data_IF_596435301346
#
_entry.id   IF_596435301346
#
_cell.length_a   1.000
_cell.length_b   1.000
_cell.length_c   1.000
_cell.angle_alpha   90.00
_cell.angle_beta   90.00
_cell.angle_gamma   90.00
#
_symmetry.space_group_name_H-M   'P 1'
#
loop_
_entity.id
_entity.type
_entity.pdbx_description
1 polymer ?
#
# COMPACT_ATOMS: atom_id res chain seq x y z
N UNK A 1 -28.49 1.87 -3.60
CA UNK A 1 -27.88 1.33 -4.68
C UNK A 1 -27.01 2.71 -5.50
N UNK A 2 -27.03 3.91 -5.54
CA UNK A 2 -26.17 4.71 -5.57
C UNK A 2 -25.07 5.17 -5.35
N UNK A 3 -24.78 5.00 -3.87
CA UNK A 3 -23.52 4.91 -3.30
C UNK A 3 -22.60 3.60 -3.41
N UNK A 4 -23.25 2.04 -3.62
CA UNK A 4 -22.74 1.21 -3.89
C UNK A 4 -22.07 1.35 -5.42
N UNK A 5 -22.85 1.96 -6.45
CA UNK A 5 -22.38 2.23 -7.92
C UNK A 5 -21.18 2.86 -7.39
N UNK A 6 -21.21 4.28 -7.16
CA UNK A 6 -20.21 5.28 -7.36
C UNK A 6 -18.55 5.07 -6.05
N UNK A 7 -19.15 3.52 -4.96
CA UNK A 7 -17.84 2.80 -4.73
C UNK A 7 -17.32 1.88 -6.03
N UNK A 8 -17.79 1.23 -6.47
CA UNK A 8 -17.58 0.39 -7.79
C UNK A 8 -16.79 1.26 -8.88
N UNK A 9 -17.60 2.45 -9.26
CA UNK A 9 -16.77 3.57 -10.09
C UNK A 9 -15.52 4.15 -9.79
N UNK A 10 -15.48 4.55 -8.60
CA UNK A 10 -14.24 5.16 -8.07
C UNK A 10 -13.14 3.67 -8.04
N UNK A 11 -13.68 2.50 -7.39
CA UNK A 11 -12.49 1.38 -7.52
C UNK A 11 -11.66 1.43 -9.08
N UNK A 12 -12.93 1.21 -9.83
CA UNK A 12 -12.63 1.22 -11.71
C UNK A 12 -11.64 2.23 -11.94
N UNK A 13 -11.76 3.25 -11.13
CA UNK A 13 -11.15 4.50 -11.63
C UNK A 13 -9.58 4.48 -11.58
N UNK A 14 -9.45 3.71 -9.55
CA UNK A 14 -8.54 3.82 -9.49
C UNK A 14 -7.63 2.31 -9.75
N UNK A 15 -8.40 1.52 -10.56
CA UNK A 15 -7.74 0.41 -11.13
C UNK A 15 -7.13 0.77 -12.54
N UNK A 16 -7.34 2.47 -13.32
CA UNK A 16 -6.78 1.94 -14.19
C UNK A 16 -5.80 3.16 -13.81
N UNK A 17 -5.62 3.58 -13.12
CA UNK A 17 -4.50 4.40 -12.23
C UNK A 17 -4.71 5.81 -12.33
N UNK A 18 -6.24 5.84 -11.86
CA UNK A 18 -6.40 7.36 -11.43
C UNK A 18 -6.48 7.31 -9.34
N UNK A 19 -5.59 8.44 -9.26
CA UNK A 19 -5.32 8.71 -7.81
C UNK A 19 -6.23 9.86 -7.16
N UNK A 20 -7.05 10.90 -8.18
CA UNK A 20 -7.97 11.91 -8.18
C UNK A 20 -8.95 12.05 -8.98
N UNK A 21 -10.04 12.12 -8.61
CA UNK A 21 -11.06 12.57 -9.26
C UNK A 21 -11.21 13.25 -10.52
N UNK A 22 -10.14 14.00 -10.67
CA UNK A 22 -9.83 14.87 -12.01
C UNK A 22 -8.59 14.21 -12.59
N UNK A 23 -8.38 12.86 -12.06
CA UNK A 23 -6.85 12.37 -12.74
C UNK A 23 -7.21 12.01 -14.53
N UNK A 24 -6.83 12.68 -15.56
CA UNK A 24 -7.14 12.44 -17.13
C UNK A 24 -6.44 11.39 -17.51
N UNK A 25 -5.30 10.76 -16.96
CA UNK A 25 -4.67 9.52 -17.34
C UNK A 25 -5.21 8.78 -17.12
N UNK A 26 -6.06 8.26 -16.03
CA UNK A 26 -7.17 7.29 -15.63
C UNK A 26 -8.04 6.73 -16.79
N UNK A 27 -8.64 8.06 -16.92
CA UNK A 27 -9.83 8.26 -18.06
C UNK A 27 -9.28 7.70 -19.33
N UNK A 28 -8.29 8.37 -20.43
CA UNK A 28 -7.69 8.37 -21.42
C UNK A 28 -7.48 6.84 -21.37
N UNK A 29 -6.90 5.92 -20.35
CA UNK A 29 -6.42 4.60 -20.21
C UNK A 29 -7.46 3.87 -20.33
N UNK A 30 -8.80 4.15 -19.87
CA UNK A 30 -9.88 3.54 -20.02
C UNK A 30 -10.63 3.79 -20.88
N UNK A 31 -10.25 5.13 -21.79
CA UNK A 31 -10.99 5.06 -23.22
C UNK A 31 -10.40 4.32 -24.03
N UNK A 32 -8.79 4.36 -23.85
CA UNK A 32 -8.00 3.93 -25.00
C UNK A 32 -8.14 1.80 -24.87
N UNK A 33 -8.15 1.58 -23.59
CA UNK A 33 -8.80 -0.06 -23.46
C UNK A 33 -10.13 -0.09 -24.19
N UNK A 34 -11.15 0.25 -23.68
CA UNK A 34 -12.38 0.30 -24.53
C UNK A 34 -12.13 0.55 -25.56
N UNK A 35 -12.16 1.43 -26.15
CA UNK A 35 -11.63 1.34 -28.01
C UNK A 35 -10.78 0.24 -28.44
N UNK A 36 -9.65 -0.17 -27.81
CA UNK A 36 -8.93 -1.42 -27.82
C UNK A 36 -9.82 -2.69 -27.92
N UNK A 37 -10.54 -3.28 -26.87
CA UNK A 37 -11.49 -4.53 -26.21
C UNK A 37 -12.63 -4.62 -27.72
N UNK A 38 -13.22 -3.31 -28.06
CA UNK A 38 -14.00 -2.82 -29.12
C UNK A 38 -13.87 -3.05 -30.40
N UNK A 39 -12.85 -2.74 -30.77
CA UNK A 39 -12.25 -2.76 -32.06
C UNK A 39 -11.61 -4.48 -32.21
N UNK A 40 -11.09 -4.62 -31.24
CA UNK A 40 -11.20 -6.73 -31.27
C UNK A 40 -12.55 -7.24 -31.48
N UNK A 41 -13.23 -7.19 -31.06
CA UNK A 41 -14.06 -7.76 -30.94
C UNK A 41 -15.16 -7.44 -32.34
N UNK A 42 -15.00 -6.19 -33.20
CA UNK A 42 -15.61 -6.24 -34.66
C UNK A 42 -14.25 -6.88 -35.75
N UNK A 43 -12.92 -6.90 -35.12
CA UNK A 43 -12.12 -7.20 -36.24
C UNK A 43 -11.59 -8.17 -35.96
N UNK A 44 -11.15 -8.98 -35.28
CA UNK A 44 -10.87 -10.61 -34.67
C UNK A 44 -11.83 -11.24 -35.34
N UNK A 45 -11.13 -12.71 -35.96
CA UNK A 45 -12.03 -13.79 -36.69
C UNK A 45 -11.78 -14.71 -35.63
N UNK A 46 -10.63 -14.87 -34.91
CA UNK A 46 -10.78 -15.94 -33.84
C UNK A 46 -11.23 -16.11 -33.52
N UNK A 47 -12.50 -16.75 -32.94
CA UNK A 47 -14.11 -16.74 -31.53
C UNK A 47 -13.22 -16.52 -29.99
N UNK A 48 -11.75 -17.58 -30.13
CA UNK A 48 -11.37 -17.16 -28.62
C UNK A 48 -10.41 -16.24 -28.05
N UNK A 49 -9.58 -15.99 -29.27
CA UNK A 49 -9.25 -14.44 -28.72
C UNK A 49 -10.22 -13.21 -28.79
N UNK A 50 -10.69 -13.21 -29.32
CA UNK A 50 -12.32 -12.45 -29.73
C UNK A 50 -13.28 -11.99 -27.98
N UNK A 51 -13.30 -12.87 -27.78
CA UNK A 51 -14.03 -13.41 -26.54
C UNK A 51 -13.28 -13.35 -25.12
N UNK A 52 -11.93 -13.39 -24.91
CA UNK A 52 -10.74 -13.34 -23.91
C UNK A 52 -10.07 -11.92 -24.28
N UNK A 53 -10.04 -11.55 -25.01
CA UNK A 53 -9.48 -9.90 -25.40
C UNK A 53 -10.58 -8.87 -25.44
N UNK A 54 -11.50 -8.93 -26.20
CA UNK A 54 -12.49 -8.06 -26.58
C UNK A 54 -13.64 -8.31 -25.75
N UNK A 55 -14.41 -9.42 -25.23
CA UNK A 55 -15.99 -9.58 -24.79
C UNK A 55 -15.82 -9.72 -23.38
N UNK A 56 -14.89 -10.35 -22.98
CA UNK A 56 -14.81 -10.81 -21.45
C UNK A 56 -13.98 -9.58 -20.97
N UNK A 57 -13.08 -8.88 -20.83
CA UNK A 57 -13.04 -7.73 -20.03
C UNK A 57 -14.10 -6.39 -20.15
N UNK A 58 -14.90 -5.96 -21.32
CA UNK A 58 -15.77 -5.56 -21.17
C UNK A 58 -17.18 -5.90 -20.16
N UNK A 59 -17.01 -7.22 -20.38
CA UNK A 59 -18.60 -7.97 -19.53
C UNK A 59 -18.21 -8.39 -17.96
N UNK A 60 -16.30 -8.22 -17.62
CA UNK A 60 -15.80 -8.02 -16.41
C UNK A 60 -16.44 -6.23 -15.64
N UNK A 61 -16.42 -5.46 -16.75
CA UNK A 61 -15.95 -3.87 -16.05
C UNK A 61 -17.70 -3.92 -16.39
N UNK A 62 -18.23 -4.41 -16.83
CA UNK A 62 -20.04 -4.13 -16.92
C UNK A 62 -20.65 -4.62 -15.54
N UNK A 63 -20.58 -5.85 -15.45
CA UNK A 63 -20.81 -6.50 -14.40
C UNK A 63 -20.07 -6.22 -12.78
N UNK A 64 -19.00 -5.62 -12.88
CA UNK A 64 -17.89 -4.74 -11.79
C UNK A 64 -19.11 -3.40 -10.90
N UNK A 65 -19.16 -2.85 -12.65
CA UNK A 65 -20.07 -1.66 -12.27
C UNK A 65 -21.57 -2.10 -11.10
N UNK A 66 -22.05 -3.10 -11.53
CA UNK A 66 -23.74 -3.35 -11.00
C UNK A 66 -23.58 -3.51 -9.72
N UNK A 67 -24.35 -2.84 -8.68
CA UNK A 67 -24.32 -3.13 -7.58
C UNK A 67 -24.33 -4.62 -6.99
N UNK A 68 -25.48 -5.40 -7.56
CA UNK A 68 -25.62 -6.35 -7.53
C UNK A 68 -24.60 -7.52 -7.48
N UNK A 69 -23.22 -6.94 -8.24
CA UNK A 69 -22.84 -8.16 -8.59
C UNK A 69 -21.53 -8.07 -7.06
N UNK A 70 -21.54 -6.88 -6.73
CA UNK A 70 -20.78 -6.60 -5.20
C UNK A 70 -21.56 -7.31 -4.10
N UNK A 71 -22.62 -7.11 -3.93
CA UNK A 71 -23.53 -7.68 -2.70
C UNK A 71 -23.56 -8.87 -2.83
N UNK A 72 -23.81 -9.13 -3.75
CA UNK A 72 -23.30 -11.20 -3.83
C UNK A 72 -21.88 -11.44 -3.24
N UNK A 73 -20.42 -10.66 -4.20
CA UNK A 73 -19.45 -11.27 -3.61
C UNK A 73 -19.29 -10.73 -2.38
N UNK A 74 -19.64 -9.90 -1.53
CA UNK A 74 -19.75 -9.59 -0.30
C UNK A 74 -20.70 -10.48 0.36
N UNK A 75 -21.53 -10.59 -0.08
CA UNK A 75 -22.24 -12.00 0.28
C UNK A 75 -22.06 -13.26 0.61
N UNK A 76 -21.07 -14.09 -0.44
CA UNK A 76 -20.76 -15.37 -0.23
C UNK A 76 -19.21 -15.26 -0.67
N UNK A 77 -18.90 -14.91 -1.13
CA UNK A 77 -17.42 -14.75 -1.38
C UNK A 77 -16.49 -14.39 -0.15
N UNK A 78 -16.64 -13.24 -0.37
CA UNK A 78 -15.69 -12.15 1.40
C UNK A 78 -16.13 -11.30 1.76
N UNK A 79 -17.11 -12.04 3.12
CA UNK A 79 -18.01 -11.30 3.83
C UNK A 79 -17.45 -10.73 4.81
N UNK A 80 -16.04 -10.98 5.21
CA UNK A 80 -15.27 -10.35 6.36
C UNK A 80 -14.19 -9.31 5.59
N UNK A 81 -13.96 -9.45 4.11
CA UNK A 81 -13.09 -8.18 3.71
C UNK A 81 -13.77 -7.67 2.63
N UNK A 82 -15.18 -6.59 2.51
CA UNK A 82 -15.62 -6.07 1.53
C UNK A 82 -14.79 -5.91 0.41
N UNK A 83 -13.27 -4.84 0.70
CA UNK A 83 -12.78 -4.00 0.41
C UNK A 83 -11.99 -4.51 -0.93
N UNK A 84 -11.94 -5.87 -0.88
CA UNK A 84 -11.41 -6.85 -1.68
C UNK A 84 -12.14 -6.76 -3.09
N UNK A 85 -12.94 -6.63 -2.95
CA UNK A 85 -14.01 -6.61 -4.56
C UNK A 85 -13.31 -5.98 -5.81
N UNK A 86 -12.43 -5.14 -5.46
CA UNK A 86 -11.81 -4.85 -6.96
C UNK A 86 -11.15 -5.77 -7.29
N UNK A 87 -10.64 -7.19 -6.88
CA UNK A 87 -9.06 -8.42 -7.26
C UNK A 87 -10.86 -8.84 -8.73
N UNK A 88 -11.92 -8.79 -8.48
CA UNK A 88 -12.06 -9.14 -9.63
C UNK A 88 -11.35 -8.72 -11.27
N UNK A 89 -11.19 -7.18 -11.04
CA UNK A 89 -10.39 -6.35 -11.80
C UNK A 89 -9.60 -6.92 -12.61
N UNK A 90 -8.38 -7.92 -11.16
CA UNK A 90 -7.37 -8.32 -11.92
C UNK A 90 -7.49 -9.61 -12.85
N UNK A 91 -8.46 -9.78 -12.85
CA UNK A 91 -8.81 -11.02 -14.43
C UNK A 91 -8.99 -9.78 -15.96
N UNK A 92 -8.41 -8.97 -15.47
CA UNK A 92 -9.54 -8.06 -16.92
C UNK A 92 -6.96 -7.92 -17.80
N UNK A 93 -7.20 -8.09 -18.58
CA UNK A 93 -5.22 -8.13 -19.14
C UNK A 93 -5.30 -7.04 -19.90
N UNK A 94 -5.36 -6.13 -19.21
CA UNK A 94 -5.55 -4.45 -20.04
C UNK A 94 -4.54 -3.96 -20.82
N UNK A 95 -3.36 -4.47 -20.45
CA UNK A 95 -2.38 -3.82 -21.57
C UNK A 95 -1.99 -4.71 -22.57
N UNK A 96 -2.46 -6.34 -22.37
CA UNK A 96 -2.02 -7.14 -23.50
C UNK A 96 -3.52 -6.91 -24.35
N UNK A 97 -4.79 -6.53 -24.25
CA UNK A 97 -5.47 -5.87 -25.16
C UNK A 97 -5.40 -4.85 -25.76
N UNK A 98 -4.35 -3.78 -25.08
CA UNK A 98 -3.98 -2.63 -25.71
C UNK A 98 -3.19 -2.75 -26.95
N UNK A 99 -2.22 -3.87 -26.93
CA UNK A 99 -0.99 -4.21 -27.47
C UNK A 99 -1.73 -4.93 -28.55
N UNK A 100 -2.63 -6.48 -28.36
CA UNK A 100 -3.18 -7.19 -28.94
C UNK A 100 -3.81 -6.10 -30.12
N UNK A 101 -4.66 -4.97 -29.92
CA UNK A 101 -5.14 -4.22 -30.88
C UNK A 101 -4.51 -3.59 -31.78
N UNK A 102 -3.37 -2.64 -31.53
CA UNK A 102 -2.30 -2.19 -31.93
C UNK A 102 -1.56 -3.30 -33.12
N UNK A 103 -1.25 -4.38 -32.30
CA UNK A 103 -0.92 -5.39 -33.31
C UNK A 103 -1.98 -6.41 -34.64
N UNK A 104 -3.15 -6.31 -34.27
CA UNK A 104 -4.25 -5.94 -34.81
C UNK A 104 -4.00 -5.16 -36.05
N UNK A 105 -4.39 -3.99 -35.78
CA UNK A 105 -4.45 -3.10 -36.76
C UNK A 105 -2.76 -2.89 -37.83
N UNK A 106 -1.62 -2.85 -36.72
CA UNK A 106 -0.60 -3.02 -38.08
C UNK A 106 -0.49 -4.52 -38.67
N UNK A 107 -0.98 -5.71 -38.45
CA UNK A 107 -1.36 -6.80 -39.36
C UNK A 107 -2.26 -6.07 -41.01
N UNK A 108 -3.04 -5.41 -40.36
CA UNK A 108 -3.97 -4.91 -41.72
C UNK A 108 -3.76 -4.19 -42.21
N UNK A 109 -2.66 -3.30 -41.77
CA UNK A 109 -2.03 -2.31 -43.06
C UNK A 109 -0.85 -2.68 -43.56
N UNK A 110 -1.32 -2.06 -44.94
CA UNK A 110 -0.01 -2.62 -46.24
C UNK A 110 1.32 -1.57 -46.11
N UNK A 111 1.16 -0.74 -45.47
CA UNK A 111 2.50 0.57 -45.74
C UNK A 111 3.07 0.28 -44.13
N UNK A 112 4.47 -0.41 -44.70
CA UNK A 112 5.34 -0.01 -43.50
C UNK A 112 5.63 1.11 -42.55
N UNK A 113 5.60 2.13 -43.03
CA UNK A 113 5.46 3.78 -42.76
C UNK A 113 4.11 3.77 -41.71
N UNK A 114 3.35 3.24 -41.85
CA UNK A 114 2.35 3.41 -41.58
C UNK A 114 2.11 2.50 -39.93
N UNK A 115 2.44 1.05 -39.95
CA UNK A 115 2.75 -0.09 -39.06
C UNK A 115 4.37 0.93 -38.22
N UNK A 116 4.91 1.46 -38.65
CA UNK A 116 5.91 2.38 -37.53
C UNK A 116 5.33 3.66 -37.09
N UNK A 117 4.51 3.81 -37.73
CA UNK A 117 3.41 5.13 -36.68
C UNK A 117 2.50 4.48 -35.96
N UNK A 118 1.64 2.79 -36.30
CA UNK A 118 0.69 2.70 -35.58
C UNK A 118 1.89 2.15 -33.97
N UNK A 119 3.16 1.63 -34.16
CA UNK A 119 3.27 0.88 -32.79
C UNK A 119 4.47 2.54 -32.58
N UNK A 120 4.94 3.32 -32.88
CA UNK A 120 5.44 4.76 -31.94
C UNK A 120 3.74 5.15 -31.29
N UNK A 121 2.74 5.13 -32.06
CA UNK A 121 1.67 5.91 -30.91
C UNK A 121 1.09 4.74 -30.39
N UNK A 122 1.21 3.33 -30.18
CA UNK A 122 0.85 2.35 -29.28
C UNK A 122 1.96 2.70 -28.06
N UNK A 123 3.01 2.78 -28.13
CA UNK A 123 3.99 2.61 -27.31
C UNK A 123 3.77 4.49 -26.10
N UNK A 124 3.93 5.35 -27.14
CA UNK A 124 3.44 6.74 -26.77
C UNK A 124 1.98 7.00 -25.75
N UNK A 125 0.70 5.88 -26.21
CA UNK A 125 -0.66 6.05 -25.87
C UNK A 125 -0.07 5.34 -24.11
N UNK A 126 0.55 3.93 -23.69
CA UNK A 126 1.29 3.44 -22.99
C UNK A 126 2.33 4.17 -22.31
N UNK A 127 3.02 4.85 -22.74
CA UNK A 127 3.51 6.22 -21.69
C UNK A 127 3.30 7.48 -21.06
N UNK A 128 1.77 7.64 -22.30
CA UNK A 128 1.04 8.84 -21.34
C UNK A 128 0.07 8.56 -20.54
N UNK A 129 0.11 7.25 -20.48
CA UNK A 129 -1.76 6.64 -19.68
C UNK A 129 -1.18 6.09 -18.40
N UNK A 130 -0.01 5.42 -18.68
CA UNK A 130 0.93 4.74 -16.96
C UNK A 130 1.54 6.23 -16.57
N UNK A 131 2.49 5.27 -15.63
CA UNK A 131 3.31 5.79 -14.36
C UNK A 131 4.36 5.14 -13.93
N UNK A 132 5.20 5.59 -14.45
CA UNK A 132 6.86 5.09 -13.91
C UNK A 132 6.75 4.58 -12.45
N UNK A 133 6.63 3.32 -12.34
CA UNK A 133 7.12 2.27 -11.30
C UNK A 133 8.16 2.99 -10.48
N UNK A 134 9.12 3.13 -10.85
CA UNK A 134 10.40 3.58 -9.90
C UNK A 134 10.45 4.90 -9.50
N UNK A 135 9.10 5.75 -9.62
CA UNK A 135 9.16 7.54 -8.65
C UNK A 135 7.90 6.75 -7.59
N UNK A 136 7.64 5.51 -7.55
CA UNK A 136 6.97 5.67 -6.14
C UNK A 136 8.07 5.65 -4.97
N UNK A 137 7.42 6.15 -4.11
CA UNK A 137 8.44 6.44 -2.56
C UNK A 137 8.27 4.86 -1.90
N UNK A 138 7.95 4.04 -2.01
CA UNK A 138 8.13 2.37 -1.61
C UNK A 138 9.46 1.70 -2.40
N UNK A 139 9.71 2.42 -3.39
CA UNK A 139 10.62 1.59 -4.29
C UNK A 139 12.08 2.27 -4.24
N UNK A 140 13.05 1.06 -3.79
CA UNK A 140 14.42 1.07 -3.54
C UNK A 140 15.23 0.16 -4.06
N UNK A 141 16.23 1.10 -4.55
CA UNK A 141 17.29 0.08 -4.91
C UNK A 141 17.62 -0.37 -4.19
N UNK A 142 17.53 -2.02 -4.53
CA UNK A 142 17.93 -3.08 -3.75
C UNK A 142 19.71 -3.16 -2.97
N UNK A 143 19.55 -3.43 -1.63
CA UNK A 143 21.28 -2.98 -0.81
C UNK A 143 21.99 -4.37 0.12
N UNK A 144 20.72 -5.55 -0.19
CA UNK A 144 20.87 -6.39 0.07
C UNK A 144 20.20 -7.47 -0.39
N UNK A 145 20.18 -9.18 -0.18
CA UNK A 145 19.71 -10.46 -0.97
C UNK A 145 18.27 -10.31 -0.26
N UNK A 146 17.92 -9.56 0.58
CA UNK A 146 16.66 -9.87 1.06
C UNK A 146 15.78 -8.61 -0.21
N UNK A 147 16.02 -7.71 -0.67
CA UNK A 147 15.64 -6.84 -1.11
C UNK A 147 14.77 -6.04 -0.16
N UNK A 148 15.52 -6.27 1.11
CA UNK A 148 14.17 -4.86 1.45
C UNK A 148 15.77 -4.32 2.36
N UNK A 149 14.73 -3.04 2.95
CA UNK A 149 16.07 -1.63 3.03
C UNK A 149 16.56 -1.81 5.04
N UNK A 150 18.15 -1.74 4.17
CA UNK A 150 18.84 -2.50 4.96
C UNK A 150 18.72 -1.84 6.89
N UNK A 151 18.25 -0.53 7.05
CA UNK A 151 18.15 -0.23 8.28
C UNK A 151 16.99 -0.73 9.01
N UNK A 152 15.75 -1.61 7.85
CA UNK A 152 14.88 -2.20 9.19
C UNK A 152 15.74 -3.45 9.49
N UNK A 153 16.78 -4.11 8.75
CA UNK A 153 17.07 -5.46 8.94
C UNK A 153 18.12 -4.88 10.33
N UNK A 154 18.75 -3.87 9.98
CA UNK A 154 19.81 -3.50 11.33
C UNK A 154 18.71 -3.26 12.42
N UNK A 155 17.74 -2.35 12.39
CA UNK A 155 17.26 -2.20 13.96
C UNK A 155 16.40 -3.68 14.22
N UNK A 156 15.82 -4.52 12.98
CA UNK A 156 14.99 -5.80 13.45
C UNK A 156 16.46 -6.93 14.97
N UNK A 157 17.06 -6.89 13.72
CA UNK A 157 18.56 -7.54 14.32
C UNK A 157 18.95 -6.83 16.16
N UNK A 158 19.00 -5.28 16.26
CA UNK A 158 19.28 -4.32 17.56
C UNK A 158 17.96 -4.73 18.05
N UNK A 159 16.94 -5.11 18.01
CA UNK A 159 15.97 -5.29 19.15
C UNK A 159 15.19 -7.32 19.37
N UNK A 160 16.25 -7.59 18.62
CA UNK A 160 16.10 -9.23 18.66
C UNK A 160 16.00 -9.50 19.94
N UNK A 161 15.21 -10.57 20.90
CA UNK A 161 15.19 -11.26 21.69
C UNK A 161 16.11 -12.28 21.86
N UNK A 162 17.28 -12.03 22.86
CA UNK A 162 18.39 -12.99 23.21
C UNK A 162 17.60 -14.57 23.22
N UNK A 163 18.25 -15.24 23.77
CA UNK A 163 17.79 -16.78 23.38
C UNK A 163 16.94 -16.96 24.82
N UNK A 164 15.72 -17.19 25.09
CA UNK A 164 15.09 -17.51 26.17
C UNK A 164 14.52 -16.21 26.63
N UNK A 165 14.64 -15.26 26.04
CA UNK A 165 13.88 -13.74 25.91
C UNK A 165 12.14 -13.73 25.61
N UNK A 166 11.50 -13.45 26.00
CA UNK A 166 10.35 -13.23 25.37
C UNK A 166 10.12 -12.26 24.32
N UNK A 167 9.27 -12.49 23.17
CA UNK A 167 8.77 -11.87 22.00
C UNK A 167 9.17 -10.42 22.35
N UNK A 168 10.02 -9.37 22.37
CA UNK A 168 9.83 -7.67 22.36
C UNK A 168 8.21 -7.10 21.69
N UNK A 169 7.68 -6.61 21.85
CA UNK A 169 6.68 -5.16 21.20
C UNK A 169 7.28 -4.16 21.36
N UNK A 170 7.16 -4.28 19.39
CA UNK A 170 8.08 -2.48 19.16
C UNK A 170 6.94 -1.73 18.35
N UNK A 171 6.69 -0.34 18.89
CA UNK A 171 6.07 0.33 17.28
C UNK A 171 7.11 1.12 16.49
N UNK A 172 6.80 1.44 15.25
CA UNK A 172 7.83 1.32 13.97
C UNK A 172 6.65 1.68 13.40
N UNK A 173 7.43 3.28 12.54
CA UNK A 173 6.47 3.84 12.03
C UNK A 173 6.31 3.05 10.82
N UNK A 174 5.23 3.74 9.94
CA UNK A 174 3.91 3.09 8.92
C UNK A 174 4.64 3.01 7.64
N UNK A 175 5.88 3.81 7.71
CA UNK A 175 6.80 3.03 6.24
C UNK A 175 7.75 2.20 6.67
N UNK A 176 8.21 1.63 8.02
CA UNK A 176 8.65 0.47 8.11
C UNK A 176 7.90 -0.61 8.26
N UNK A 177 6.73 -0.83 8.69
CA UNK A 177 5.76 -1.67 9.45
C UNK A 177 5.53 -3.09 8.33
N UNK A 178 5.58 -2.68 7.18
CA UNK A 178 5.44 -3.79 5.87
C UNK A 178 7.06 -4.50 5.49
N UNK A 179 8.22 -4.09 6.13
CA UNK A 179 9.37 -4.41 5.67
C UNK A 179 9.78 -5.40 7.47
N UNK A 180 8.96 -5.15 8.31
CA UNK A 180 9.53 -5.68 9.70
C UNK A 180 8.91 -7.26 9.81
N UNK A 181 7.52 -7.07 9.04
CA UNK A 181 6.88 -8.59 8.87
C UNK A 181 7.33 -9.27 8.09
N UNK A 182 8.06 -8.70 6.80
CA UNK A 182 8.50 -9.51 5.82
C UNK A 182 10.24 -10.03 6.37
N UNK A 183 10.99 -9.75 7.51
CA UNK A 183 11.93 -10.01 8.01
C UNK A 183 12.26 -10.56 8.68
N UNK A 184 11.26 -10.43 10.01
CA UNK A 184 11.14 -11.29 11.37
C UNK A 184 9.68 -10.84 11.77
N UNK A 185 9.33 -12.33 12.31
CA UNK A 185 7.46 -12.36 12.49
C UNK A 185 8.28 -12.77 14.41
N UNK A 186 8.87 -12.67 14.85
CA UNK A 186 9.00 -12.69 16.50
C UNK A 186 8.88 -11.23 16.76
N UNK A 187 9.26 -10.55 16.18
CA UNK A 187 8.82 -9.10 16.93
C UNK A 187 7.44 -8.36 16.83
N UNK A 188 6.58 -8.54 18.48
CA UNK A 188 5.27 -7.83 17.83
C UNK A 188 5.57 -6.42 17.92
N UNK A 189 4.08 -5.99 16.83
CA UNK A 189 3.80 -4.85 16.95
C UNK A 189 2.65 -4.44 17.15
N UNK A 190 1.90 -3.16 17.80
CA UNK A 190 0.99 -3.09 18.36
C UNK A 190 -0.15 -2.93 16.55
N UNK A 191 0.43 -2.72 16.25
CA UNK A 191 -0.59 -2.43 14.13
C UNK A 191 0.16 -3.22 13.60
N UNK A 192 -0.56 -3.31 12.65
CA UNK A 192 0.01 -3.75 11.21
C UNK A 192 -0.95 -3.27 10.07
N UNK A 193 -0.87 -3.77 8.75
CA UNK A 193 -1.40 -3.09 7.28
C UNK A 193 -2.92 -3.10 7.81
N UNK A 194 -3.94 -3.80 8.08
CA UNK A 194 -5.05 -3.74 8.76
C UNK A 194 -5.13 -2.83 9.45
N UNK A 195 -4.38 -2.23 10.23
CA UNK A 195 -5.07 -0.91 10.96
C UNK A 195 -4.59 0.32 9.70
N UNK A 196 -3.19 0.56 9.12
CA UNK A 196 -2.87 1.28 8.27
C UNK A 196 -3.83 1.13 7.27
N UNK A 197 -4.60 0.45 6.51
CA UNK A 197 -5.39 0.72 5.20
C UNK A 197 -6.91 0.65 5.71
N UNK A 198 -6.51 0.24 7.09
CA UNK A 198 -8.56 0.40 7.61
C UNK A 198 -8.69 1.91 8.06
N UNK A 199 -7.65 2.86 8.60
CA UNK A 199 -7.73 3.74 8.79
C UNK A 199 -7.99 5.20 7.97
N UNK A 200 -6.93 5.17 7.09
CA UNK A 200 -7.29 5.48 6.06
C UNK A 200 -8.78 5.42 5.30
N UNK A 201 -9.74 4.13 5.48
CA UNK A 201 -11.46 4.18 5.41
C UNK A 201 -11.80 4.88 6.46
N UNK A 202 -11.63 5.15 7.44
CA UNK A 202 -12.41 5.12 9.24
C UNK A 202 -13.15 4.59 9.72
N UNK A 203 -12.12 2.71 9.62
CA UNK A 203 -12.84 1.90 9.94
C UNK A 203 -12.48 1.35 11.00
N UNK A 204 -11.01 1.66 10.85
CA UNK A 204 -9.86 0.78 11.98
C UNK A 204 -9.27 1.94 12.83
N UNK A 205 -8.58 1.94 14.30
CA UNK A 205 -8.15 2.96 14.90
C UNK A 205 -7.25 1.91 16.31
N UNK A 206 -5.91 2.34 16.63
CA UNK A 206 -4.72 2.29 17.35
C UNK A 206 -4.57 3.41 17.61
N UNK A 207 -4.22 3.29 19.16
CA UNK A 207 -3.83 4.45 19.74
C UNK A 207 -2.30 4.61 19.78
N UNK A 208 -1.32 3.81 19.30
CA UNK A 208 -0.45 3.57 19.20
C UNK A 208 0.30 4.68 17.54
N UNK A 209 -0.66 4.02 16.84
CA UNK A 209 -0.76 4.13 15.30
C UNK A 209 -1.04 5.91 15.28
N UNK A 210 -2.59 5.79 16.04
CA UNK A 210 -2.52 7.53 16.00
C UNK A 210 -2.00 8.57 16.55
N UNK A 211 -1.05 8.25 17.72
CA UNK A 211 0.04 8.79 18.41
C UNK A 211 1.24 9.03 17.51
N UNK A 212 1.40 8.16 16.96
CA UNK A 212 2.97 8.10 15.59
C UNK A 212 2.53 8.90 14.78
N UNK A 213 1.12 8.95 13.41
CA UNK A 213 0.61 9.43 12.89
C UNK A 213 0.26 10.66 12.88
N UNK A 214 -0.43 11.25 13.81
CA UNK A 214 -1.05 13.11 13.96
C UNK A 214 0.08 13.45 14.62
N UNK A 215 0.45 14.91 13.50
CA UNK A 215 1.14 15.61 14.09
C UNK A 215 -0.30 16.77 13.41
N UNK A 216 0.32 18.01 14.74
CA UNK A 216 0.06 19.05 14.55
C UNK A 216 0.93 19.84 13.49
N UNK A 217 0.18 20.66 12.31
CA UNK A 217 0.84 21.55 10.79
C UNK A 217 0.67 22.53 11.74
N UNK A 218 1.98 23.51 11.51
CA UNK A 218 2.00 24.60 12.10
C UNK A 218 2.07 25.91 11.29
N UNK A 219 1.74 26.53 11.24
CA UNK A 219 1.14 27.82 10.12
C UNK A 219 2.68 27.90 9.02
N UNK A 220 3.37 27.24 9.50
CA UNK A 220 4.68 27.02 8.27
C UNK A 220 5.27 25.87 7.58
N UNK A 221 3.64 24.88 7.90
CA UNK A 221 3.97 23.43 7.00
C UNK A 221 4.71 22.23 7.65
N UNK A 222 5.47 22.67 9.18
CA UNK A 222 6.35 21.91 9.96
C UNK A 222 5.07 21.05 10.44
N UNK A 223 5.65 19.06 10.71
CA UNK A 223 4.54 18.26 11.33
C UNK A 223 4.95 18.35 12.53
N UNK A 224 4.30 18.39 13.52
CA UNK A 224 5.06 18.24 15.18
C UNK A 224 4.34 17.24 15.90
N UNK A 225 4.90 16.24 15.88
CA UNK A 225 4.01 14.68 16.29
C UNK A 225 4.30 14.81 17.87
N UNK A 226 3.50 14.60 18.77
CA UNK A 226 2.95 14.69 20.10
C UNK A 226 4.10 13.46 20.43
N UNK A 227 5.63 13.89 21.32
CA UNK A 227 6.07 12.77 21.84
C UNK A 227 5.27 11.96 23.36
N UNK A 228 4.32 13.09 23.81
CA UNK A 228 3.68 12.61 25.31
C UNK A 228 2.53 11.65 24.93
N UNK A 229 2.06 11.69 23.65
CA UNK A 229 1.18 10.78 23.55
C UNK A 229 2.01 9.63 22.97
N UNK A 230 2.44 9.58 22.08
CA UNK A 230 3.64 8.62 21.60
C UNK A 230 3.71 7.72 23.02
N UNK A 231 4.58 7.81 23.97
CA UNK A 231 4.98 6.70 25.37
C UNK A 231 3.67 6.74 25.88
N UNK A 232 2.42 7.73 25.99
CA UNK A 232 1.81 7.04 26.89
C UNK A 232 0.87 6.17 26.31
N UNK A 233 0.75 5.98 24.92
CA UNK A 233 0.42 5.09 24.22
C UNK A 233 1.30 3.27 23.88
N UNK A 234 2.12 4.05 23.98
CA UNK A 234 3.34 3.14 23.80
C UNK A 234 3.50 1.88 24.82
N UNK A 235 3.48 2.60 26.10
CA UNK A 235 3.23 2.02 27.72
C UNK A 235 1.80 1.55 27.84
N UNK A 236 0.63 1.72 27.22
CA UNK A 236 -0.39 1.08 27.43
C UNK A 236 -0.55 -0.09 26.55
N UNK A 237 -0.01 -0.23 25.93
CA UNK A 237 0.03 -1.32 24.50
C UNK A 237 1.17 -2.08 25.07
N UNK A 238 2.03 -1.51 25.85
CA UNK A 238 3.24 -2.84 26.55
C UNK A 238 4.45 -2.74 25.31
N UNK A 239 4.95 -1.44 24.44
CA UNK A 239 5.67 -1.57 23.53
C UNK A 239 7.19 -1.55 24.08
N UNK A 240 7.65 -2.10 24.35
CA UNK A 240 9.09 -2.20 24.98
C UNK A 240 9.99 -1.20 24.05
N UNK A 241 10.33 -1.36 22.51
CA UNK A 241 10.81 -0.36 21.83
C UNK A 241 9.73 0.60 21.00
N UNK A 242 10.40 2.03 20.67
CA UNK A 242 9.57 2.84 20.11
C UNK A 242 10.38 3.40 19.30
N UNK A 243 10.10 3.16 17.72
CA UNK A 243 11.27 3.46 17.02
C UNK A 243 10.67 4.62 15.95
N UNK A 244 11.67 5.76 16.32
CA UNK A 244 11.52 7.18 15.15
C UNK A 244 11.93 7.69 14.57
N UNK A 245 11.44 7.98 13.02
CA UNK A 245 12.41 8.95 12.33
C UNK A 245 13.20 9.85 13.13
N UNK A 246 14.40 10.30 12.53
CA UNK A 246 15.15 11.41 12.57
C UNK A 246 14.35 12.88 12.44
N UNK A 247 14.34 13.83 13.39
CA UNK A 247 13.66 15.15 13.28
C UNK A 247 14.20 16.16 11.84
N UNK A 248 13.26 16.17 11.17
CA UNK A 248 13.49 17.02 10.17
C UNK A 248 12.72 18.05 10.06
N UNK A 249 13.26 19.14 8.74
CA UNK A 249 12.41 20.48 8.63
C UNK A 249 10.81 20.41 8.07
N UNK A 250 10.35 19.04 7.98
CA UNK A 250 9.43 19.16 7.78
C UNK A 250 8.54 18.68 8.67
N UNK A 251 8.98 17.58 9.62
CA UNK A 251 8.34 16.75 10.84
C UNK A 251 9.46 16.56 11.84
N UNK A 252 9.52 16.97 13.72
CA UNK A 252 9.39 17.23 14.36
C UNK A 252 8.74 16.56 15.71
N UNK A 253 9.43 16.07 16.77
CA UNK A 253 9.11 15.72 17.76
C UNK A 253 8.44 16.96 18.43
N UNK A 254 7.77 16.86 19.44
CA UNK A 254 6.99 17.99 20.20
C UNK A 254 8.33 18.45 21.64
N UNK A 255 8.91 17.23 21.87
CA UNK A 255 9.92 16.94 22.66
C UNK A 255 10.55 15.69 22.34
N UNK A 256 11.90 15.88 23.07
CA UNK A 256 12.65 13.94 22.82
C UNK A 256 12.05 13.42 23.93
N UNK A 257 11.65 12.24 23.55
CA UNK A 257 11.64 10.99 24.04
C UNK A 257 12.19 10.72 25.04
N UNK A 258 13.51 10.87 25.36
CA UNK A 258 14.30 10.69 26.39
C UNK A 258 13.91 11.82 27.51
N UNK A 259 12.81 12.78 27.32
CA UNK A 259 12.30 14.03 28.14
C UNK A 259 11.25 13.15 29.27
N UNK A 260 10.45 11.82 28.82
CA UNK A 260 9.49 11.13 29.40
C UNK A 260 10.07 9.93 30.03
N UNK A 261 11.59 9.83 30.11
CA UNK A 261 12.33 8.21 30.47
C UNK A 261 12.73 7.48 29.80
N UNK A 262 12.70 7.46 28.37
CA UNK A 262 13.10 6.36 27.72
C UNK A 262 14.51 6.97 27.51
N UNK A 263 14.92 5.45 27.30
CA UNK A 263 16.43 5.32 26.66
C UNK A 263 17.03 5.44 25.21
N UNK A 264 18.20 6.04 24.71
CA UNK A 264 18.04 5.61 23.37
C UNK A 264 19.21 4.68 23.07
N UNK A 265 18.32 3.29 22.65
CA UNK A 265 19.53 2.04 22.46
C UNK A 265 20.06 2.44 21.31
N UNK A 266 20.15 2.91 20.39
CA UNK A 266 21.34 3.30 19.17
C UNK A 266 20.32 4.17 18.39
N UNK A 267 21.23 4.58 17.01
CA UNK A 267 20.43 5.47 15.83
C UNK A 267 21.01 4.45 14.66
N UNK A 268 20.08 4.08 13.53
CA UNK A 268 20.21 3.40 12.61
C UNK A 268 19.57 4.23 11.76
N UNK A 269 20.86 4.41 10.61
CA UNK A 269 20.27 4.71 9.44
C UNK A 269 19.48 6.84 9.93
N UNK A 270 18.59 6.76 9.68
CA UNK A 270 17.76 8.23 9.64
C UNK A 270 17.04 7.07 11.01
N UNK A 271 16.96 6.46 11.83
CA UNK A 271 15.80 6.11 13.20
C UNK A 271 16.34 6.26 13.92
N UNK A 272 16.12 6.48 15.17
CA UNK A 272 16.22 6.08 16.56
C UNK A 272 15.56 5.27 17.05
N UNK A 273 16.35 4.19 17.65
CA UNK A 273 15.36 2.88 18.42
C UNK A 273 15.52 3.54 20.39
N UNK A 274 14.74 3.63 20.50
CA UNK A 274 14.29 4.27 21.76
C UNK A 274 13.62 3.01 22.75
N UNK A 275 14.22 2.39 23.81
CA UNK A 275 14.09 1.44 24.85
C UNK A 275 12.99 2.33 25.99
N UNK A 276 11.76 1.58 26.81
CA UNK A 276 11.42 2.16 28.08
C UNK A 276 11.36 1.18 29.23
N UNK A 277 12.47 1.58 30.00
CA UNK A 277 11.94 1.22 31.03
C UNK A 277 11.78 1.01 31.88
N UNK A 278 10.71 1.59 32.08
CA UNK A 278 9.26 1.10 32.68
C UNK A 278 8.53 0.02 32.31
N UNK A 279 8.22 0.05 30.88
CA UNK A 279 8.03 -1.49 30.52
C UNK A 279 8.49 -2.56 30.61
N UNK A 280 9.66 -2.75 30.45
CA UNK A 280 10.88 -3.63 31.14
C UNK A 280 10.35 -4.08 32.38
N UNK A 281 10.43 -3.13 33.46
CA UNK A 281 10.21 -3.12 34.77
C UNK A 281 8.85 -3.85 34.97
N UNK A 282 7.89 -3.34 34.13
CA UNK A 282 6.29 -4.15 34.30
C UNK A 282 6.37 -5.25 33.46
N UNK A 283 7.34 -5.78 32.35
CA UNK A 283 7.70 -7.39 31.62
C UNK A 283 7.93 -8.42 32.83
N UNK A 284 9.06 -7.33 33.45
CA UNK A 284 10.03 -8.55 34.64
C UNK A 284 9.28 -8.68 36.01
N UNK A 285 8.46 -7.60 36.30
CA UNK A 285 7.31 -8.15 37.37
C UNK A 285 6.18 -9.12 36.65
N UNK A 286 5.88 -8.94 35.79
CA UNK A 286 4.72 -9.58 35.29
C UNK A 286 5.33 -11.70 35.08
N UNK A 287 6.45 -12.08 34.56
CA UNK A 287 7.50 -12.83 34.71
C UNK A 287 7.45 -13.36 35.89
N UNK A 288 7.69 -12.59 36.99
CA UNK A 288 8.05 -12.82 38.09
C UNK A 288 6.90 -13.45 38.88
N UNK A 289 5.82 -12.99 38.68
CA UNK A 289 4.11 -13.48 38.85
C UNK A 289 3.53 -14.76 38.24
N UNK A 290 3.85 -15.15 37.15
CA UNK A 290 3.76 -16.34 36.71
C UNK A 290 4.64 -17.56 36.61
N UNK A 291 5.90 -17.57 37.56
CA UNK A 291 6.48 -18.17 37.91
C UNK A 291 6.48 -18.41 39.74
N UNK A 292 5.74 -17.75 40.13
CA UNK A 292 4.84 -18.29 41.68
C UNK A 292 3.47 -18.88 41.84
#
# INVERSE_FOLDING_TARGET
MYGIFMECYVALRQYFGGESAGDIRAYLNMIVFIASAIFIMIKEKDKVKKILLGIMPLVIIAGFLLPITRIIYVGHVDKDSPETYYRILWLIPMYIVIAYAACLIMMKMKSDAIRRVVMVAAVLAIMLTGKLVYTNRYMYKAENIYHIRQDVIDICELIKPAEGEDNPRAAFPEELTWYVRQYDTHILMPYGADIIEGEAKGMYWDPVYDAMKNAEVTAEGVEIVDAKAIVDAAREDGCRYVIMPEDTDKRKLSKDLTTFGLTVVDKVGKFYVYEDPVVVKKLEKKKAAEWN
#
